data_IF_714368830233
#
_entry.id   IF_714368830233
#
_cell.length_a   1.000
_cell.length_b   1.000
_cell.length_c   1.000
_cell.angle_alpha   90.00
_cell.angle_beta   90.00
_cell.angle_gamma   90.00
#
_symmetry.space_group_name_H-M   'P 1'
#
loop_
_entity.id
_entity.type
_entity.pdbx_description
1 polymer ?
#
# COMPACT_ATOMS: atom_id res chain seq x y z
N UNK A 1 4.23 11.20 -2.69
CA UNK A 1 5.24 11.74 -4.15
C UNK A 1 6.24 12.59 -4.35
N UNK A 2 5.26 13.88 -4.45
CA UNK A 2 6.43 15.36 -3.92
C UNK A 2 7.72 15.27 -3.48
N UNK A 3 8.00 14.91 -2.28
CA UNK A 3 9.12 14.53 -1.19
C UNK A 3 10.16 13.67 -1.68
N UNK A 4 9.62 12.78 -2.14
CA UNK A 4 10.48 11.55 -2.39
C UNK A 4 10.49 10.73 -3.89
N UNK A 5 10.16 11.83 -4.99
CA UNK A 5 10.21 11.62 -6.47
C UNK A 5 10.48 12.37 -7.12
N UNK A 6 11.07 12.65 -8.40
CA UNK A 6 11.12 13.29 -9.11
C UNK A 6 10.52 13.15 -10.53
N UNK A 7 9.91 14.49 -11.31
CA UNK A 7 9.74 13.69 -12.96
C UNK A 7 10.48 13.06 -13.60
N UNK A 8 9.54 12.24 -14.22
CA UNK A 8 10.51 10.76 -15.28
C UNK A 8 10.88 9.68 -13.82
N UNK A 9 10.83 10.08 -12.62
CA UNK A 9 10.96 8.66 -11.86
C UNK A 9 10.27 7.38 -11.63
N UNK A 10 9.99 6.47 -11.81
CA UNK A 10 9.53 5.18 -11.62
C UNK A 10 9.08 5.18 -10.24
N UNK A 11 7.66 5.13 -10.24
CA UNK A 11 6.65 4.37 -8.87
C UNK A 11 6.06 3.33 -8.99
N UNK A 12 5.92 2.67 -7.95
CA UNK A 12 5.11 1.34 -7.92
C UNK A 12 4.20 1.31 -6.71
N UNK A 13 3.27 0.87 -7.20
CA UNK A 13 2.33 0.88 -6.33
C UNK A 13 1.69 -0.88 -6.31
N UNK A 14 2.12 -1.51 -5.23
CA UNK A 14 1.71 -2.84 -5.65
C UNK A 14 0.43 -3.25 -4.65
N UNK A 15 -0.43 -2.76 -4.56
CA UNK A 15 -1.76 -2.78 -4.19
C UNK A 15 -2.57 -1.65 -4.54
N UNK A 16 -2.56 -1.31 -5.69
CA UNK A 16 -2.94 -0.37 -6.60
C UNK A 16 -4.49 0.24 -6.37
N UNK A 17 -5.20 -0.81 -6.43
CA UNK A 17 -7.02 -0.44 -5.92
C UNK A 17 -7.50 -0.06 -7.37
N UNK A 18 -8.06 1.19 -7.04
CA UNK A 18 -8.64 1.86 -8.30
C UNK A 18 -7.86 3.18 -8.29
N UNK A 19 -6.04 2.65 -8.25
CA UNK A 19 -5.19 3.40 -9.07
C UNK A 19 -4.66 4.72 -8.81
N UNK A 20 -5.18 5.14 -7.39
CA UNK A 20 -5.26 6.37 -7.13
C UNK A 20 -3.43 6.96 -7.16
N UNK A 21 -2.76 6.30 -6.92
CA UNK A 21 -1.15 6.44 -7.18
C UNK A 21 -0.67 6.62 -8.36
N UNK A 22 -1.25 5.90 -9.50
CA UNK A 22 -1.11 5.70 -10.48
C UNK A 22 -1.55 7.10 -11.33
N UNK A 23 -2.67 7.67 -11.21
CA UNK A 23 -3.23 8.88 -11.64
C UNK A 23 -2.19 10.06 -10.87
N UNK A 24 -2.29 9.88 -9.90
CA UNK A 24 -1.40 11.19 -9.41
C UNK A 24 0.19 10.97 -9.69
N UNK A 25 0.71 9.89 -9.99
CA UNK A 25 1.84 9.63 -10.38
C UNK A 25 2.10 10.55 -12.16
N UNK A 26 0.83 10.12 -12.83
CA UNK A 26 0.54 10.46 -14.02
C UNK A 26 0.63 12.50 -14.13
N UNK A 27 -0.50 12.62 -13.38
CA UNK A 27 -0.44 13.89 -13.40
C UNK A 27 0.66 14.73 -13.01
N UNK A 28 1.53 14.01 -12.00
CA UNK A 28 3.29 14.91 -11.60
C UNK A 28 4.49 14.23 -12.51
N UNK A 29 3.82 13.95 -14.19
CA UNK A 29 5.42 13.54 -14.47
C UNK A 29 5.81 12.40 -14.08
N UNK A 30 4.88 11.54 -13.60
CA UNK A 30 6.18 10.32 -12.74
C UNK A 30 5.76 9.03 -13.98
N UNK A 31 6.44 8.10 -14.26
CA UNK A 31 6.18 6.53 -14.77
C UNK A 31 5.61 5.94 -13.60
N UNK A 32 4.94 5.26 -13.60
CA UNK A 32 4.16 4.18 -12.89
C UNK A 32 4.25 3.22 -13.19
N UNK A 33 4.21 1.52 -12.22
CA UNK A 33 3.88 0.71 -12.12
C UNK A 33 2.84 0.33 -11.30
N UNK A 34 1.53 0.01 -11.81
CA UNK A 34 0.61 -0.82 -10.55
C UNK A 34 0.12 -2.22 -10.71
N UNK A 35 -0.06 -2.74 -9.94
CA UNK A 35 -0.29 -4.59 -9.53
C UNK A 35 -1.62 -4.67 -8.55
N UNK A 36 -2.32 -4.99 -9.15
CA UNK A 36 -3.36 -5.37 -7.75
C UNK A 36 -3.82 -7.00 -8.54
N UNK A 37 -4.09 -7.69 -7.18
CA UNK A 37 -4.94 -9.36 -7.84
C UNK A 37 -6.25 -9.24 -8.40
N UNK A 38 -6.26 -8.24 -7.90
CA UNK A 38 -8.23 -8.26 -8.29
C UNK A 38 -8.21 -7.90 -9.45
N UNK A 39 -8.55 -8.61 -10.53
CA UNK A 39 -8.93 -7.98 -11.68
C UNK A 39 -10.05 -6.50 -12.24
N UNK A 40 -10.72 -7.19 -11.37
CA UNK A 40 -11.93 -5.86 -11.07
C UNK A 40 -11.34 -4.33 -10.47
N UNK A 41 -10.40 -4.26 -9.59
CA UNK A 41 -9.41 -3.58 -9.24
C UNK A 41 -8.55 -2.95 -11.00
N UNK A 42 -8.34 -3.51 -11.69
CA UNK A 42 -7.18 -3.60 -12.59
C UNK A 42 -8.07 -2.66 -13.29
N UNK A 43 -9.81 -3.45 -13.77
CA UNK A 43 -10.13 -2.43 -15.16
C UNK A 43 -10.57 -1.67 -14.60
N UNK A 44 -11.19 -0.80 -13.26
CA UNK A 44 -11.43 0.24 -12.39
C UNK A 44 -9.92 0.93 -13.17
N UNK A 45 -8.77 0.62 -12.44
CA UNK A 45 -7.84 1.83 -12.88
C UNK A 45 -7.56 1.84 -14.09
N UNK A 46 -7.28 1.28 -14.80
CA UNK A 46 -7.33 1.72 -16.39
C UNK A 46 -8.47 2.37 -16.70
N UNK A 47 -9.72 2.19 -16.26
CA UNK A 47 -10.68 3.87 -16.56
C UNK A 47 -10.36 5.20 -15.76
N UNK A 48 -9.62 4.75 -14.70
CA UNK A 48 -9.58 6.18 -14.15
C UNK A 48 -8.09 6.83 -14.34
N UNK A 49 -7.95 6.26 -15.16
CA UNK A 49 -6.28 6.77 -16.24
C UNK A 49 -6.80 6.96 -17.63
N UNK A 50 -8.41 7.08 -18.16
CA UNK A 50 -8.42 7.43 -19.58
C UNK A 50 -8.25 8.74 -19.94
N UNK A 51 -8.11 9.93 -18.61
CA UNK A 51 -8.17 11.52 -18.96
C UNK A 51 -6.94 11.62 -19.61
N UNK A 52 -7.17 12.63 -20.43
CA UNK A 52 -6.13 13.55 -20.71
C UNK A 52 -5.87 14.93 -19.89
N UNK A 53 -4.12 14.57 -20.03
CA UNK A 53 -3.35 16.00 -19.67
C UNK A 53 -2.06 15.97 -20.81
N UNK A 54 -1.52 17.23 -20.15
CA UNK A 54 0.04 17.24 -21.03
C UNK A 54 1.33 16.51 -19.66
N UNK A 55 1.38 15.19 -20.02
CA UNK A 55 1.58 14.63 -19.33
C UNK A 55 2.59 13.30 -20.20
N UNK A 56 4.12 13.19 -19.99
CA UNK A 56 4.70 11.87 -20.40
C UNK A 56 5.12 10.88 -20.04
N UNK A 57 4.30 10.59 -18.96
CA UNK A 57 4.51 9.54 -18.03
C UNK A 57 3.86 8.25 -18.41
N UNK A 58 4.53 7.31 -18.85
CA UNK A 58 4.47 5.69 -18.58
C UNK A 58 3.57 4.99 -17.76
N UNK A 59 2.78 4.55 -17.90
CA UNK A 59 1.96 4.04 -16.80
C UNK A 59 1.56 2.39 -17.17
N UNK A 60 2.40 1.22 -16.44
CA UNK A 60 1.90 0.06 -16.80
C UNK A 60 0.70 -0.74 -15.58
N UNK A 61 -0.18 -1.36 -16.30
CA UNK A 61 -1.31 -1.94 -14.97
C UNK A 61 -0.64 -3.15 -15.08
N UNK A 62 -0.63 -3.86 -14.17
CA UNK A 62 -0.85 -5.62 -13.84
C UNK A 62 -1.79 -6.31 -12.96
N UNK A 63 -2.35 -7.22 -13.60
CA UNK A 63 -2.94 -8.21 -12.70
C UNK A 63 -1.89 -8.89 -11.87
N UNK A 64 -1.79 -9.02 -10.91
CA UNK A 64 -1.00 -10.25 -10.35
C UNK A 64 -0.63 -10.02 -8.38
N UNK A 65 0.54 -11.00 -8.02
CA UNK A 65 0.53 -10.87 -7.10
C UNK A 65 1.64 -10.04 -6.14
N UNK A 66 1.82 -9.06 -5.66
CA UNK A 66 2.76 -8.35 -4.65
C UNK A 66 3.94 -8.94 -4.11
N UNK A 67 3.61 -10.50 -3.97
CA UNK A 67 4.53 -11.33 -3.49
C UNK A 67 5.24 -11.75 -3.95
N UNK A 68 4.84 -11.59 -5.39
CA UNK A 68 6.07 -11.93 -6.97
C UNK A 68 6.13 -10.31 -7.56
N UNK A 69 7.14 -9.81 -8.28
CA UNK A 69 6.99 -9.05 -9.00
C UNK A 69 8.53 -9.21 -9.85
N UNK A 70 8.44 -10.74 -10.63
CA UNK A 70 9.74 -11.37 -11.24
C UNK A 70 9.60 -10.48 -12.26
N UNK A 71 8.39 -9.68 -13.20
CA UNK A 71 8.51 -9.04 -14.50
C UNK A 71 9.17 -7.73 -14.08
N UNK A 72 9.52 -7.47 -12.41
CA UNK A 72 10.12 -6.30 -12.35
C UNK A 72 11.74 -6.48 -11.94
N UNK A 73 12.72 -6.22 -12.78
CA UNK A 73 14.16 -6.46 -12.64
C UNK A 73 14.41 -5.56 -11.49
N UNK A 74 15.31 -6.44 -10.41
CA UNK A 74 16.23 -5.34 -9.30
C UNK A 74 16.67 -4.00 -9.55
N UNK A 75 16.09 -3.07 -8.53
CA UNK A 75 16.75 -1.74 -8.41
C UNK A 75 16.28 -1.08 -9.40
N UNK A 76 15.15 -1.48 -10.47
CA UNK A 76 14.42 -0.39 -11.10
C UNK A 76 13.25 0.76 -10.69
N UNK A 77 12.74 0.49 -9.42
CA UNK A 77 12.12 1.52 -8.94
C UNK A 77 12.66 2.72 -8.08
N UNK A 78 12.18 3.79 -8.24
CA UNK A 78 12.63 5.09 -7.93
C UNK A 78 11.91 5.41 -6.13
N UNK A 79 10.64 5.12 -6.71
CA UNK A 79 9.67 5.15 -5.18
C UNK A 79 8.64 4.31 -5.23
N UNK A 80 8.55 4.05 -4.15
CA UNK A 80 7.13 2.60 -3.30
C UNK A 80 6.46 3.61 -2.95
N UNK A 81 4.55 3.66 -2.89
CA UNK A 81 4.03 3.96 -2.42
C UNK A 81 2.52 3.38 -2.32
N UNK A 82 2.38 2.68 -1.54
CA UNK A 82 1.39 1.78 -1.29
C UNK A 82 0.61 1.49 -0.30
N UNK A 83 -0.59 0.89 -0.22
CA UNK A 83 -1.31 0.69 1.05
C UNK A 83 -2.01 -0.67 0.95
N UNK A 84 -1.41 -1.93 1.71
CA UNK A 84 -2.00 -2.95 1.73
C UNK A 84 -2.97 -3.15 2.37
N UNK A 85 -3.98 -4.11 1.97
CA UNK A 85 -5.40 -4.49 2.99
C UNK A 85 -5.08 -4.40 4.06
N UNK A 86 -5.71 -4.71 5.39
CA UNK A 86 -5.93 -4.80 6.59
C UNK A 86 -6.49 -6.38 7.23
N UNK A 87 -5.50 -7.50 6.78
CA UNK A 87 -5.83 -8.96 6.80
C UNK A 87 -7.57 -8.91 6.61
N UNK A 88 -7.93 -10.07 7.52
CA UNK A 88 -9.49 -10.29 6.88
C UNK A 88 -10.20 -9.46 7.92
N UNK A 89 -9.80 -8.03 8.10
CA UNK A 89 -10.87 -7.54 8.31
C UNK A 89 -11.55 -6.59 7.61
N UNK A 90 -11.30 -6.18 5.96
CA UNK A 90 -12.12 -5.86 5.09
C UNK A 90 -11.57 -6.77 3.89
N UNK A 91 -12.64 -7.42 3.30
CA UNK A 91 -12.24 -8.35 2.44
C UNK A 91 -12.53 -7.50 1.04
N UNK A 92 -11.49 -7.71 -0.01
CA UNK A 92 -11.67 -6.82 -1.21
C UNK A 92 -12.07 -7.82 -1.88
N UNK A 93 -11.97 -9.11 -1.87
CA UNK A 93 -12.78 -10.06 -2.36
C UNK A 93 -13.47 -10.97 -2.39
N UNK A 94 -14.30 -11.73 -2.99
CA UNK A 94 -14.93 -13.22 -2.57
C UNK A 94 -14.15 -14.58 -3.23
N UNK A 95 -12.51 -14.15 -2.62
CA UNK A 95 -12.33 -15.46 -2.73
C UNK A 95 -11.19 -15.95 -4.02
N UNK A 96 -10.25 -15.00 -4.10
CA UNK A 96 -9.33 -14.79 -5.47
C UNK A 96 -8.14 -15.37 -4.25
N UNK A 97 -7.37 -16.83 -5.16
CA UNK A 97 -6.97 -17.01 -4.82
C UNK A 97 -4.74 -16.22 -4.32
N UNK A 98 -4.77 -16.43 -3.60
CA UNK A 98 -3.39 -15.11 -3.41
C UNK A 98 -3.86 -14.04 -1.86
N UNK A 99 -5.04 -13.28 -2.68
CA UNK A 99 -5.60 -12.51 -1.91
C UNK A 99 -5.37 -12.47 0.24
N UNK A 100 -4.35 -11.60 0.65
CA UNK A 100 -3.94 -11.69 1.46
C UNK A 100 -4.72 -10.89 2.43
N UNK A 101 -5.72 -10.16 2.14
CA UNK A 101 -6.63 -9.29 2.53
C UNK A 101 -7.99 -10.30 3.35
N UNK A 102 -7.71 -11.71 2.63
CA UNK A 102 -8.85 -13.15 3.72
C UNK A 102 -7.83 -13.79 4.52
N UNK A 103 -6.72 -13.18 5.01
CA UNK A 103 -5.86 -13.95 5.64
C UNK A 103 -5.71 -13.90 6.72
N UNK A 104 -6.11 -14.43 8.34
CA UNK A 104 -5.66 -14.36 9.21
C UNK A 104 -4.48 -13.26 9.61
N UNK A 105 -4.78 -12.46 11.08
CA UNK A 105 -3.18 -11.43 11.03
C UNK A 105 -2.03 -12.01 11.00
N UNK A 106 -1.53 -13.88 11.11
CA UNK A 106 -0.37 -14.25 11.79
C UNK A 106 0.05 -14.40 10.02
N UNK A 107 -0.33 -14.90 9.37
CA UNK A 107 -0.15 -15.65 8.16
C UNK A 107 -0.39 -14.31 7.21
N UNK A 108 -0.94 -13.36 6.94
CA UNK A 108 -1.07 -12.09 6.69
C UNK A 108 0.13 -11.15 6.29
N UNK A 109 0.70 -11.56 8.05
CA UNK A 109 2.40 -10.25 8.13
C UNK A 109 3.70 -11.33 7.22
N UNK A 110 3.73 -12.97 7.61
CA UNK A 110 4.07 -13.61 6.42
C UNK A 110 4.08 -13.52 5.16
N UNK A 111 2.66 -13.45 4.75
CA UNK A 111 2.74 -12.81 3.41
C UNK A 111 3.70 -11.27 3.07
N UNK A 112 2.84 -10.23 3.77
CA UNK A 112 3.32 -9.38 4.26
C UNK A 112 5.50 -9.25 4.05
N UNK A 113 5.66 -10.23 5.00
CA UNK A 113 7.24 -10.11 4.69
C UNK A 113 7.62 -10.63 3.30
N UNK A 114 7.13 -11.22 2.80
CA UNK A 114 7.54 -11.61 0.77
C UNK A 114 7.44 -10.38 0.04
N UNK A 115 6.05 -9.32 0.37
CA UNK A 115 5.99 -8.20 -0.43
C UNK A 115 7.47 -7.26 0.48
N UNK A 116 7.42 -7.04 1.24
CA UNK A 116 8.32 -6.61 2.22
C UNK A 116 9.90 -6.59 1.11
N UNK A 117 10.55 -8.32 0.72
CA UNK A 117 11.38 -8.33 0.46
C UNK A 117 11.66 -8.23 -1.12
N UNK A 118 10.66 -8.31 -1.81
CA UNK A 118 10.04 -8.02 -3.39
C UNK A 118 10.40 -6.15 -3.01
N UNK A 119 9.97 -5.76 -1.86
CA UNK A 119 9.82 -4.23 -2.35
C UNK A 119 11.50 -3.30 -2.20
N UNK A 120 11.90 -4.34 -1.40
CA UNK A 120 13.25 -4.47 -1.24
C UNK A 120 14.34 -4.34 -2.87
N UNK A 121 14.33 -5.84 -3.08
CA UNK A 121 14.48 -6.45 -4.49
C UNK A 121 14.36 -5.14 -5.44
N UNK A 122 13.05 -4.80 -5.85
CA UNK A 122 12.85 -3.48 -6.90
C UNK A 122 13.30 -2.66 -6.47
N UNK A 123 13.19 -1.57 -5.54
CA UNK A 123 13.37 -0.71 -5.04
C UNK A 123 15.35 0.25 -5.66
N UNK A 124 15.37 0.74 -5.86
CA UNK A 124 17.03 1.37 -5.97
C UNK A 124 17.87 1.74 -4.35
N UNK A 125 18.62 1.42 -4.47
CA UNK A 125 19.36 1.93 -3.23
C UNK A 125 19.43 3.65 -3.31
N UNK A 126 19.11 3.64 -1.75
CA UNK A 126 19.07 5.22 -1.43
C UNK A 126 17.68 5.69 -1.47
N UNK A 127 16.55 5.31 -2.43
CA UNK A 127 15.33 5.15 -2.47
C UNK A 127 13.96 5.14 -1.47
N UNK A 128 13.39 5.72 -1.09
CA UNK A 128 12.18 5.57 -0.67
C UNK A 128 11.11 4.79 -0.97
N UNK A 129 10.74 4.14 0.11
CA UNK A 129 9.45 3.13 0.65
C UNK A 129 8.51 3.67 1.57
N UNK A 130 7.26 4.19 0.66
CA UNK A 130 6.36 4.61 1.81
C UNK A 130 5.13 3.36 2.02
N UNK A 131 4.55 2.94 3.25
CA UNK A 131 3.65 2.03 3.08
C UNK A 131 2.92 2.32 3.84
N UNK A 132 1.11 2.67 3.70
CA UNK A 132 0.58 3.30 4.63
C UNK A 132 -0.64 2.07 5.13
N UNK A 133 -0.74 1.96 6.36
CA UNK A 133 -1.60 1.18 7.21
C UNK A 133 -1.98 1.44 8.90
N UNK A 134 -2.91 0.94 8.72
CA UNK A 134 -3.64 1.44 10.47
C UNK A 134 -3.53 0.18 10.96
N UNK A 135 -3.91 0.08 12.80
CA UNK A 135 -4.08 -1.07 13.40
C UNK A 135 -5.48 -1.05 13.29
N UNK A 136 -5.87 -2.04 13.77
CA UNK A 136 -7.02 -3.32 13.61
C UNK A 136 -7.83 -3.27 15.32
N UNK A 137 -8.94 -3.28 15.54
CA UNK A 137 -9.65 -3.50 16.71
C UNK A 137 -10.13 -4.77 16.54
N UNK A 138 -10.06 -5.98 17.40
CA UNK A 138 -10.88 -6.90 17.27
C UNK A 138 -11.05 -7.82 18.54
N UNK A 139 -12.20 -7.85 18.79
CA UNK A 139 -12.73 -8.50 20.39
C UNK A 139 -12.77 -7.25 21.48
N UNK A 140 -12.46 -6.00 21.44
CA UNK A 140 -12.17 -5.13 22.24
C UNK A 140 -10.83 -4.92 22.59
N UNK A 141 -10.39 -5.69 21.38
CA UNK A 141 -8.66 -5.30 22.06
C UNK A 141 -7.91 -4.66 20.44
N UNK A 142 -6.78 -3.96 20.34
CA UNK A 142 -6.18 -3.56 19.65
C UNK A 142 -5.01 -4.46 19.20
N UNK A 143 -4.94 -4.34 17.72
CA UNK A 143 -4.01 -5.30 17.31
C UNK A 143 -3.05 -4.12 16.61
N UNK A 144 -1.44 -4.03 17.08
CA UNK A 144 -0.91 -2.84 16.22
C UNK A 144 -0.29 -3.52 15.19
N UNK A 145 -1.45 -3.70 14.22
CA UNK A 145 -0.79 -4.09 12.79
C UNK A 145 0.19 -3.22 12.16
N UNK A 146 -0.07 -1.62 12.43
CA UNK A 146 0.72 -0.75 11.87
C UNK A 146 2.59 -1.65 11.85
N UNK A 147 2.73 -1.98 13.52
CA UNK A 147 4.06 -1.49 13.51
C UNK A 147 4.88 -3.36 13.55
N UNK A 148 3.55 -4.09 13.67
CA UNK A 148 3.99 -5.61 13.28
C UNK A 148 4.61 -5.70 11.42
N UNK A 149 3.31 -5.22 10.56
CA UNK A 149 4.34 -4.39 9.25
C UNK A 149 5.50 -3.83 9.20
N UNK A 150 5.71 -2.64 10.07
CA UNK A 150 6.94 -2.36 9.84
C UNK A 150 8.34 -3.12 10.15
N UNK A 151 8.46 -4.36 11.32
CA UNK A 151 9.11 -5.13 11.87
C UNK A 151 9.09 -6.04 10.25
N UNK A 152 8.14 -6.34 9.44
CA UNK A 152 8.73 -7.09 8.06
C UNK A 152 9.20 -6.42 6.92
N UNK A 153 9.19 -5.12 6.91
CA UNK A 153 10.47 -4.13 6.27
C UNK A 153 11.34 -4.32 6.62
N UNK A 154 11.55 -3.88 8.01
CA UNK A 154 13.25 -3.76 9.16
C UNK A 154 13.94 -4.88 8.81
N UNK A 155 13.29 -6.07 8.97
CA UNK A 155 13.85 -7.52 8.80
C UNK A 155 13.98 -7.94 6.95
N UNK A 156 12.98 -7.19 6.33
CA UNK A 156 13.57 -7.42 4.43
C UNK A 156 15.07 -6.35 4.23
N UNK A 157 15.44 -5.88 5.10
CA UNK A 157 17.16 -4.88 5.05
C UNK A 157 16.43 -3.57 5.14
N UNK A 158 15.01 -3.05 5.29
CA UNK A 158 14.84 -2.05 5.06
C UNK A 158 15.38 -0.62 6.43
N UNK A 159 15.81 0.54 6.28
CA UNK A 159 15.80 1.44 7.83
C UNK A 159 14.61 2.30 7.75
N UNK A 160 13.96 2.34 8.74
CA UNK A 160 12.57 3.16 9.00
C UNK A 160 13.09 4.79 9.11
N UNK A 161 13.05 5.65 8.32
CA UNK A 161 13.31 7.22 7.83
C UNK A 161 12.12 7.64 9.03
N UNK A 162 11.07 8.17 9.07
CA UNK A 162 10.03 8.32 8.76
C UNK A 162 8.91 7.83 9.60
N UNK A 163 8.25 8.19 10.61
CA UNK A 163 6.50 7.66 10.44
C UNK A 163 5.77 8.52 10.70
N UNK A 164 4.62 8.95 9.96
CA UNK A 164 3.95 10.03 9.61
C UNK A 164 3.19 9.42 10.36
N UNK A 165 1.78 10.41 10.86
CA UNK A 165 0.45 9.66 12.10
C UNK A 165 -0.35 10.77 10.75
N UNK A 166 -1.06 10.00 10.21
CA UNK A 166 -2.14 10.69 8.73
C UNK A 166 -3.77 10.39 10.29
N UNK A 167 -4.44 11.33 10.35
CA UNK A 167 -5.39 11.58 10.92
C UNK A 167 -6.95 11.53 10.54
N UNK A 168 -7.77 10.30 10.33
CA UNK A 168 -8.92 10.11 9.53
C UNK A 168 -10.11 11.00 10.04
N UNK A 169 -10.41 11.55 9.02
CA UNK A 169 -11.76 12.59 9.36
C UNK A 169 -13.44 11.66 8.43
N UNK A 170 -14.22 12.26 8.83
CA UNK A 170 -15.36 12.06 8.43
C UNK A 170 -15.36 10.09 7.97
N UNK A 171 -15.10 9.26 8.82
CA UNK A 171 -14.74 8.16 8.60
C UNK A 171 -16.37 6.93 9.33
N UNK A 172 -16.90 6.46 8.38
CA UNK A 172 -18.59 5.75 8.09
C UNK A 172 -17.75 4.62 9.86
N UNK A 173 -16.74 4.30 9.89
CA UNK A 173 -16.52 3.51 10.78
C UNK A 173 -16.41 4.43 12.50
N UNK A 174 -15.81 5.29 12.74
CA UNK A 174 -15.71 6.57 13.51
C UNK A 174 -17.50 6.89 13.90
N UNK A 175 -18.12 7.35 12.87
CA UNK A 175 -19.59 7.84 13.37
C UNK A 175 -20.40 6.69 13.55
N UNK A 176 -20.25 5.33 13.40
CA UNK A 176 -21.32 4.27 13.66
C UNK A 176 -20.43 3.83 15.30
N UNK A 177 -19.07 3.83 15.34
CA UNK A 177 -18.30 3.51 17.11
C UNK A 177 -18.79 4.58 18.17
N UNK A 178 -19.16 6.35 17.71
CA UNK A 178 -19.10 7.18 18.38
C UNK A 178 -20.76 7.04 18.57
N UNK A 179 -21.78 6.21 18.07
CA UNK A 179 -23.02 6.16 18.70
C UNK A 179 -22.89 4.79 20.07
N UNK A 180 -21.77 3.68 19.74
CA UNK A 180 -21.73 2.87 20.97
C UNK A 180 -21.26 3.43 21.96
N UNK A 181 -22.10 3.18 22.91
CA UNK A 181 -21.56 3.04 24.18
C UNK A 181 -20.39 2.18 24.72
N UNK A 182 -19.05 2.87 24.62
CA UNK A 182 -17.81 2.13 24.18
C UNK A 182 -16.90 2.65 25.50
N UNK A 183 -15.97 1.91 25.96
CA UNK A 183 -15.29 2.00 26.99
C UNK A 183 -13.92 1.89 26.67
N UNK A 184 -13.58 1.88 25.37
CA UNK A 184 -12.16 2.32 24.78
C UNK A 184 -12.33 3.38 23.74
N UNK A 185 -11.46 4.11 23.63
CA UNK A 185 -10.97 5.13 22.33
C UNK A 185 -11.16 4.41 20.76
N UNK A 186 -11.67 5.51 20.14
CA UNK A 186 -11.55 5.27 19.09
C UNK A 186 -10.24 5.20 18.11
N UNK A 187 -9.70 4.51 17.46
CA UNK A 187 -8.49 4.39 16.05
C UNK A 187 -8.74 5.25 15.10
N UNK A 188 -8.69 6.60 15.24
CA UNK A 188 -8.80 7.85 14.19
C UNK A 188 -8.13 8.13 13.33
N UNK A 189 -6.61 6.99 13.26
CA UNK A 189 -5.74 7.10 12.52
C UNK A 189 -4.80 6.30 11.68
N UNK A 190 -4.15 6.21 10.74
CA UNK A 190 -3.36 5.56 10.24
C UNK A 190 -1.90 6.16 9.98
N UNK A 191 -0.74 5.25 10.14
CA UNK A 191 0.84 5.27 9.69
C UNK A 191 0.98 5.38 8.07
N UNK A 192 1.79 6.52 8.15
CA UNK A 192 2.47 6.13 6.71
C UNK A 192 4.50 5.98 7.35
N UNK A 193 4.58 4.82 7.43
CA UNK A 193 5.96 4.62 7.46
C UNK A 193 6.87 4.85 6.26
N UNK A 194 7.96 5.41 6.28
CA UNK A 194 8.95 5.87 5.32
C UNK A 194 10.24 5.18 5.55
N UNK A 195 10.54 4.01 4.28
CA UNK A 195 11.62 3.14 4.37
C UNK A 195 12.98 3.71 3.54
N UNK A 196 14.16 3.48 4.07
CA UNK A 196 14.67 3.91 2.84
C UNK A 196 15.91 2.04 2.45
N UNK A 197 15.57 2.06 1.39
CA UNK A 197 16.72 1.06 0.54
C UNK A 197 18.09 1.54 1.08
#
# INVERSE_FOLDING_TARGET
MLRYSNPGDWVLDQFMGSGTTLVEAKLLNRHAVGVDINPQSVSISETNLQFQCESKSKIFIRNGNATDLYFIKDSRIDFICTHPPYANIIKYSKGIEGDISLLAVDEFLSEMKKVAEESFRVLKNGKMCAVMIGDVRKYGKVIPLGFRMMECFLQAGFVNKEIIIKEQHNCRSTDYWETQNNNFLLLAHEYIFVFQK
#
